data_IF_011084997016
#
_entry.id   IF_011084997016
#
_cell.length_a   1.000
_cell.length_b   1.000
_cell.length_c   1.000
_cell.angle_alpha   90.00
_cell.angle_beta   90.00
_cell.angle_gamma   90.00
#
_symmetry.space_group_name_H-M   'P 1'
#
loop_
_entity.id
_entity.type
_entity.pdbx_description
1 polymer ?
#
# COMPACT_ATOMS: atom_id res chain seq x y z
N UNK A 1 10.75 22.20 -4.16
CA UNK A 1 9.35 22.54 -4.58
C UNK A 1 8.31 21.86 -3.24
N UNK A 2 7.78 22.60 -2.67
CA UNK A 2 6.74 22.54 -1.87
C UNK A 2 5.69 22.03 -2.39
N UNK A 3 5.32 21.05 -3.14
CA UNK A 3 4.05 20.81 -2.99
C UNK A 3 2.71 20.90 -1.68
N UNK A 4 2.23 22.18 -2.01
CA UNK A 4 1.38 22.47 -0.89
C UNK A 4 0.33 21.87 -1.08
N UNK A 5 -0.31 20.87 -0.70
CA UNK A 5 -1.75 19.92 -0.73
C UNK A 5 -2.16 20.49 0.76
N UNK A 6 -3.71 20.93 0.96
CA UNK A 6 -4.11 21.18 1.90
C UNK A 6 -4.21 20.46 2.94
N UNK A 7 -4.42 19.14 2.41
CA UNK A 7 -4.20 17.52 3.14
C UNK A 7 -3.43 16.86 3.55
N UNK A 8 -2.30 17.41 2.80
CA UNK A 8 -0.90 17.19 3.42
C UNK A 8 0.15 17.62 4.88
N UNK A 9 -0.70 18.81 4.82
CA UNK A 9 -0.90 19.54 6.47
C UNK A 9 -1.72 18.77 7.89
N UNK A 10 -2.71 17.90 7.31
CA UNK A 10 -3.32 17.39 8.64
C UNK A 10 -3.07 16.03 8.34
N UNK A 11 -2.14 15.09 7.71
CA UNK A 11 -1.36 13.82 7.39
C UNK A 11 -0.14 13.70 8.06
N UNK A 12 0.47 14.92 8.13
CA UNK A 12 1.69 15.40 8.69
C UNK A 12 1.37 15.92 10.15
N UNK A 13 0.20 16.56 10.53
CA UNK A 13 -0.03 16.71 12.00
C UNK A 13 0.20 15.00 13.11
N UNK A 14 -0.82 14.55 12.22
CA UNK A 14 -1.06 13.10 12.88
C UNK A 14 -0.35 12.04 12.61
N UNK A 15 0.83 12.11 11.82
CA UNK A 15 2.05 11.25 11.65
C UNK A 15 2.63 12.16 13.11
N UNK A 16 3.16 13.44 13.20
CA UNK A 16 3.59 14.02 14.28
C UNK A 16 3.10 13.37 15.67
N UNK A 17 2.06 13.41 15.74
CA UNK A 17 1.28 13.36 16.94
C UNK A 17 1.53 11.66 17.32
N UNK A 18 1.33 11.06 16.53
CA UNK A 18 1.28 9.43 16.35
C UNK A 18 2.69 8.67 17.01
N UNK A 19 4.05 9.33 16.13
CA UNK A 19 5.30 9.09 15.95
C UNK A 19 5.96 9.78 16.85
N UNK A 20 5.34 11.51 17.66
CA UNK A 20 5.59 11.28 18.87
C UNK A 20 5.22 10.46 20.21
N UNK A 21 4.26 10.75 20.55
CA UNK A 21 3.39 9.70 21.49
C UNK A 21 3.84 8.28 21.43
N UNK A 22 4.81 7.48 20.24
CA UNK A 22 5.44 6.34 20.65
C UNK A 22 6.61 6.25 21.14
N UNK A 23 7.34 7.60 20.41
CA UNK A 23 9.04 7.64 20.36
C UNK A 23 9.50 8.59 21.30
N UNK A 24 8.36 9.38 22.03
CA UNK A 24 9.11 10.73 22.87
C UNK A 24 10.38 9.98 23.50
N UNK A 25 9.99 9.00 24.26
CA UNK A 25 11.32 8.53 25.08
C UNK A 25 12.43 8.05 24.53
N UNK A 26 12.36 7.86 23.59
CA UNK A 26 13.67 7.01 22.68
C UNK A 26 14.58 7.94 21.68
N UNK A 27 13.32 9.28 21.61
CA UNK A 27 14.15 9.74 20.43
C UNK A 27 13.59 11.55 20.61
N UNK A 28 14.73 12.31 20.01
CA UNK A 28 14.52 13.63 19.92
C UNK A 28 13.40 14.24 18.82
N UNK A 29 13.09 15.66 19.60
CA UNK A 29 11.62 15.74 18.38
C UNK A 29 12.23 16.27 17.24
N UNK A 30 14.01 15.84 16.65
CA UNK A 30 14.39 16.32 15.71
C UNK A 30 14.32 14.95 14.86
N UNK A 31 14.69 14.21 15.38
CA UNK A 31 14.72 12.89 14.96
C UNK A 31 13.18 12.59 14.45
N UNK A 32 12.16 12.66 15.31
CA UNK A 32 10.51 12.36 14.72
C UNK A 32 10.26 13.46 13.85
N UNK A 33 10.50 14.64 14.19
CA UNK A 33 10.67 15.24 12.49
C UNK A 33 10.97 14.27 11.15
N UNK A 34 11.98 13.98 11.31
CA UNK A 34 12.89 13.44 10.19
C UNK A 34 11.98 12.53 9.37
N UNK A 35 11.41 11.54 10.81
CA UNK A 35 10.95 10.54 10.27
C UNK A 35 9.33 10.83 9.50
N UNK A 36 9.07 12.13 10.24
CA UNK A 36 7.19 12.77 9.59
C UNK A 36 7.33 12.69 7.80
N UNK A 37 8.97 13.29 7.51
CA UNK A 37 9.44 13.75 6.45
C UNK A 37 9.40 12.13 5.76
N UNK A 38 10.36 11.27 6.37
CA UNK A 38 10.38 10.38 5.74
C UNK A 38 9.11 9.36 5.30
N UNK A 39 8.17 9.77 6.27
CA UNK A 39 6.47 8.95 5.98
C UNK A 39 5.89 9.73 4.44
N UNK A 40 6.15 10.77 5.16
CA UNK A 40 5.83 12.01 3.65
C UNK A 40 5.97 11.24 2.33
N UNK A 41 7.08 10.77 2.23
CA UNK A 41 7.97 10.59 1.24
C UNK A 41 7.92 9.34 0.69
N UNK A 42 7.54 8.01 1.26
CA UNK A 42 7.11 6.79 1.31
C UNK A 42 5.58 6.97 0.82
N UNK A 43 5.21 7.36 1.39
CA UNK A 43 3.26 7.87 1.17
C UNK A 43 3.17 8.06 -0.11
N UNK A 44 4.35 8.76 -0.61
CA UNK A 44 4.18 9.39 -1.33
C UNK A 44 4.24 8.80 -3.12
N UNK A 45 5.46 7.94 -3.06
CA UNK A 45 5.99 6.75 -3.83
C UNK A 45 4.72 5.72 -4.02
N UNK A 46 4.14 5.22 -2.64
CA UNK A 46 3.01 4.63 -2.59
C UNK A 46 2.17 4.62 -3.13
N UNK A 47 1.06 5.62 -3.44
CA UNK A 47 0.25 6.63 -4.18
C UNK A 47 0.62 6.20 -5.36
N UNK A 48 2.17 6.64 -6.32
CA UNK A 48 2.14 6.70 -7.61
C UNK A 48 2.63 5.27 -8.02
N UNK A 49 3.27 4.56 -7.30
CA UNK A 49 3.17 3.02 -7.38
C UNK A 49 1.44 2.46 -7.74
N UNK A 50 0.74 2.83 -6.52
CA UNK A 50 -1.04 1.99 -6.90
C UNK A 50 -1.40 2.48 -7.97
N UNK A 51 -1.15 4.04 -8.90
CA UNK A 51 -1.55 4.16 -10.14
C UNK A 51 -0.87 3.69 -11.15
N UNK A 52 0.33 3.47 -11.35
CA UNK A 52 1.23 2.99 -11.91
C UNK A 52 0.84 0.97 -11.87
N UNK A 53 0.46 0.72 -11.33
CA UNK A 53 -0.18 -0.92 -10.76
C UNK A 53 -1.45 -1.35 -11.35
N UNK A 54 -2.67 0.07 -11.73
CA UNK A 54 -3.30 -0.21 -12.73
C UNK A 54 -2.99 0.22 -13.80
N UNK A 55 -1.77 0.84 -14.07
CA UNK A 55 -1.70 0.98 -15.89
C UNK A 55 -1.29 -0.18 -16.67
N UNK A 56 -1.26 0.26 -18.09
CA UNK A 56 -1.32 -1.02 -18.70
C UNK A 56 0.01 -1.55 -19.35
N UNK A 57 1.11 -0.31 -17.96
CA UNK A 57 2.47 -0.82 -17.94
C UNK A 57 2.71 -1.12 -16.46
N UNK A 58 1.60 -2.07 -15.99
CA UNK A 58 1.82 -2.61 -14.55
C UNK A 58 2.78 -4.07 -14.49
N UNK A 59 2.99 -4.72 -15.46
CA UNK A 59 4.02 -5.51 -15.77
C UNK A 59 5.50 -5.72 -15.45
N UNK A 60 5.95 -4.20 -15.86
CA UNK A 60 7.27 -3.47 -15.39
C UNK A 60 7.32 -3.26 -13.76
N UNK A 61 6.86 -2.81 -13.68
CA UNK A 61 6.27 -3.10 -11.61
C UNK A 61 6.48 -4.29 -11.27
N UNK A 62 5.84 -5.19 -11.97
CA UNK A 62 5.76 -6.27 -10.94
C UNK A 62 6.81 -7.25 -11.24
N UNK A 63 7.64 -7.30 -12.62
CA UNK A 63 8.64 -7.86 -12.89
C UNK A 63 9.56 -7.12 -11.90
N UNK A 64 9.62 -6.45 -11.07
CA UNK A 64 10.66 -5.83 -10.35
C UNK A 64 10.54 -6.52 -8.79
N UNK A 65 9.29 -7.25 -8.51
CA UNK A 65 9.07 -7.52 -7.28
C UNK A 65 8.94 -8.88 -7.27
N UNK A 66 10.15 -8.79 -6.04
CA UNK A 66 9.85 -10.68 -5.69
C UNK A 66 9.03 -11.20 -4.57
N UNK A 67 8.53 -12.25 -4.44
CA UNK A 67 7.65 -12.52 -3.31
C UNK A 67 8.53 -13.88 -3.04
N UNK A 68 8.80 -13.23 -1.62
CA UNK A 68 9.52 -14.31 -0.46
C UNK A 68 8.41 -14.83 -0.02
N UNK A 69 8.62 -16.56 0.49
CA UNK A 69 8.38 -17.66 1.27
C UNK A 69 6.92 -18.29 0.21
N UNK A 70 6.70 -17.71 -1.35
CA UNK A 70 5.84 -18.18 -2.06
C UNK A 70 5.30 -19.92 -1.47
N UNK A 71 6.56 -20.43 -1.44
CA UNK A 71 6.36 -21.88 -1.29
C UNK A 71 5.15 -22.30 0.26
N UNK A 72 4.77 -21.50 0.95
CA UNK A 72 4.14 -21.30 1.95
C UNK A 72 2.95 -20.90 1.43
N UNK A 73 2.50 -20.06 0.62
CA UNK A 73 1.27 -19.78 -0.31
C UNK A 73 1.01 -20.69 -0.76
N UNK A 74 1.42 -21.31 -1.69
CA UNK A 74 1.20 -22.76 -2.37
C UNK A 74 1.08 -24.17 -1.53
N UNK A 75 2.29 -24.19 -0.26
CA UNK A 75 1.56 -25.43 -0.02
C UNK A 75 0.21 -25.39 1.42
N UNK A 76 -0.15 -23.76 1.52
CA UNK A 76 -1.90 -23.45 1.91
C UNK A 76 -2.42 -24.06 1.06
N UNK A 77 -2.58 -23.19 -0.43
CA UNK A 77 -3.50 -23.54 -1.59
C UNK A 77 -3.59 -25.14 -2.08
N UNK A 78 -2.62 -26.21 -1.64
CA UNK A 78 -2.80 -27.39 -2.28
C UNK A 78 -3.38 -27.78 -1.50
N UNK A 79 -3.77 -27.66 0.03
CA UNK A 79 -4.78 -28.22 0.92
C UNK A 79 -6.75 -27.94 0.41
N UNK A 80 -6.78 -27.64 -0.49
CA UNK A 80 -7.91 -27.06 -1.39
C UNK A 80 -9.03 -26.45 -0.66
N UNK A 81 -8.92 -25.66 0.57
CA UNK A 81 -9.30 -24.91 1.30
C UNK A 81 -9.45 -23.30 1.30
N UNK A 82 -8.68 -23.04 0.37
CA UNK A 82 -8.03 -21.57 -0.20
C UNK A 82 -7.66 -21.33 1.61
N UNK A 83 -7.46 -20.16 1.20
CA UNK A 83 -6.12 -19.38 2.08
C UNK A 83 -7.00 -17.57 2.44
N UNK A 84 -6.62 -17.67 4.01
CA UNK A 84 -7.12 -16.05 4.15
C UNK A 84 -5.71 -15.58 4.71
N UNK A 85 -5.60 -14.39 4.15
CA UNK A 85 -3.75 -13.89 4.34
C UNK A 85 -4.70 -12.60 5.29
N UNK A 86 -3.75 -12.60 6.59
CA UNK A 86 -3.88 -11.23 7.27
C UNK A 86 -3.07 -10.79 7.14
N UNK A 87 -3.02 -9.06 6.59
CA UNK A 87 -2.05 -8.60 6.73
C UNK A 87 -2.37 -7.16 7.34
N UNK A 88 -1.19 -6.12 7.90
CA UNK A 88 -1.18 -4.92 8.19
C UNK A 88 -1.14 -3.65 7.03
N UNK A 89 -1.34 -2.62 7.43
CA UNK A 89 -1.10 -1.17 6.71
C UNK A 89 0.50 -1.30 6.41
N UNK A 90 1.12 -1.96 5.61
CA UNK A 90 2.73 -1.57 6.01
C UNK A 90 3.21 -1.87 4.30
N UNK A 91 3.74 -0.99 4.33
CA UNK A 91 4.28 -1.02 2.18
C UNK A 91 3.05 -1.06 1.45
N UNK A 92 3.17 -1.22 0.10
CA UNK A 92 1.86 -1.36 -0.73
C UNK A 92 1.09 -2.33 -0.97
N UNK A 93 -0.10 -2.47 0.09
CA UNK A 93 -0.79 -3.65 -0.34
C UNK A 93 -1.61 -3.74 -2.11
N UNK A 94 -1.77 -2.82 -2.74
CA UNK A 94 -2.27 -2.31 -3.88
C UNK A 94 -1.17 -3.06 -4.48
N UNK A 95 -0.36 -3.05 -4.63
CA UNK A 95 1.10 -3.47 -5.67
C UNK A 95 1.08 -5.23 -5.07
N UNK A 96 1.25 -5.31 -4.08
CA UNK A 96 0.93 -6.66 -3.22
C UNK A 96 0.15 -7.40 -3.77
N UNK A 97 -0.94 -6.99 -3.90
CA UNK A 97 -2.20 -7.84 -4.26
C UNK A 97 -2.30 -7.76 -6.19
N UNK A 98 -1.54 -6.93 -6.71
CA UNK A 98 -1.77 -6.82 -8.85
C UNK A 98 -0.38 -7.87 -8.89
N UNK A 99 0.72 -8.01 -8.01
CA UNK A 99 2.01 -8.89 -8.47
C UNK A 99 1.49 -10.38 -8.42
N UNK A 100 0.70 -11.10 -6.73
CA UNK A 100 -0.05 -11.79 -6.35
C UNK A 100 -1.07 -12.39 -7.90
N UNK A 101 -1.90 -11.49 -8.16
CA UNK A 101 -2.52 -12.21 -9.60
C UNK A 101 -1.68 -11.92 -10.77
N UNK A 102 -0.52 -11.47 -10.56
CA UNK A 102 0.42 -11.44 -12.12
C UNK A 102 1.22 -12.82 -11.99
N UNK A 103 1.13 -13.31 -10.77
CA UNK A 103 1.62 -15.22 -10.80
C UNK A 103 0.81 -15.91 -10.30
N UNK A 104 -0.34 -15.24 -10.88
CA UNK A 104 -1.51 -16.40 -11.32
C UNK A 104 -2.22 -16.95 -9.87
N UNK A 105 -2.09 -16.24 -8.79
CA UNK A 105 -2.82 -16.59 -7.52
C UNK A 105 -4.36 -15.47 -7.68
N UNK A 106 -5.49 -16.40 -7.28
CA UNK A 106 -6.78 -15.45 -7.39
C UNK A 106 -6.85 -15.41 -6.12
N UNK A 107 -6.74 -13.53 -5.78
CA UNK A 107 -6.86 -12.74 -4.57
C UNK A 107 -7.47 -12.03 -5.01
N UNK A 108 -8.70 -12.24 -3.54
CA UNK A 108 -9.81 -10.93 -2.75
C UNK A 108 -9.44 -10.19 -1.99
N UNK A 109 -9.68 -8.71 -2.04
CA UNK A 109 -9.16 -7.93 -1.32
C UNK A 109 -10.44 -7.34 -0.51
N UNK A 110 -10.69 -7.58 0.52
CA UNK A 110 -12.10 -6.99 1.56
C UNK A 110 -11.43 -5.45 2.00
N UNK A 111 -11.68 -4.17 0.80
CA UNK A 111 -11.27 -2.55 1.35
C UNK A 111 -12.81 -1.66 1.84
N UNK A 112 -12.10 -1.21 2.53
CA UNK A 112 -13.43 0.20 2.54
C UNK A 112 -13.18 1.23 1.22
N UNK A 113 -14.06 1.13 0.47
CA UNK A 113 -13.71 2.26 -0.55
C UNK A 113 -13.66 3.77 -0.42
N UNK A 114 -12.89 4.51 -0.96
CA UNK A 114 -12.34 5.81 -0.45
C UNK A 114 -14.14 6.59 -0.45
N UNK A 115 -13.83 7.52 0.54
CA UNK A 115 -15.34 8.15 0.30
C UNK A 115 -15.46 9.26 -0.42
N UNK A 116 -14.71 9.71 -1.38
CA UNK A 116 -14.65 10.14 -2.63
C UNK A 116 -15.22 9.32 -3.87
N UNK A 117 -16.32 9.93 -4.56
CA UNK A 117 -17.10 8.37 -5.27
C UNK A 117 -16.33 8.53 -6.40
N UNK A 118 -14.83 9.62 -6.96
CA UNK A 118 -14.52 9.60 -8.28
C UNK A 118 -13.23 8.61 -8.43
N UNK A 119 -12.99 8.66 -6.88
CA UNK A 119 -11.47 7.93 -6.44
C UNK A 119 -12.00 6.24 -6.38
N UNK A 120 -13.41 6.69 -5.57
CA UNK A 120 -13.52 5.22 -5.58
C UNK A 120 -14.40 4.13 -6.77
N UNK A 121 -14.53 5.21 -7.70
CA UNK A 121 -15.52 4.47 -9.00
C UNK A 121 -14.14 4.02 -9.93
N UNK A 122 -13.39 5.05 -9.79
CA UNK A 122 -11.88 4.75 -10.81
C UNK A 122 -11.32 3.47 -9.96
N UNK A 123 -11.19 3.35 -9.10
CA UNK A 123 -10.06 1.91 -8.25
C UNK A 123 -11.65 0.96 -8.66
N UNK A 124 -12.61 0.79 -8.58
CA UNK A 124 -13.65 0.09 -8.78
C UNK A 124 -13.62 -0.38 -10.42
N UNK A 125 -13.37 0.46 -11.29
CA UNK A 125 -13.58 0.30 -12.70
C UNK A 125 -11.95 -0.39 -13.17
N UNK A 126 -11.16 -0.09 -12.50
CA UNK A 126 -9.51 -0.92 -12.71
C UNK A 126 -9.37 -2.03 -11.98
N UNK A 127 -9.81 -2.23 -11.10
CA UNK A 127 -9.80 -3.59 -10.42
C UNK A 127 -10.15 -4.86 -10.24
N UNK A 128 -11.53 -4.33 -11.76
CA UNK A 128 -12.53 -5.60 -11.78
C UNK A 128 -12.24 -5.70 -12.80
N UNK A 129 -11.61 -4.78 -14.05
CA UNK A 129 -10.99 -5.18 -15.22
C UNK A 129 -10.02 -6.21 -15.06
N UNK A 130 -9.19 -6.66 -13.42
CA UNK A 130 -8.06 -7.12 -13.69
C UNK A 130 -8.19 -8.75 -13.14
N UNK A 131 -9.84 -9.48 -13.07
CA UNK A 131 -9.84 -10.62 -13.16
C UNK A 131 -9.88 -11.68 -14.32
#
# INVERSE_FOLDING_TARGET
>A
MKIGSPFAGEYRRQALKNLTLYYEKEKSSSEIKKMVEEVGVETTKGAFETIYSVSPRKEELYSTITIEGKERLDTALSKGKGVIALSAHLGNFAVMRGKLISEGYPFYLVLKLSRDPGISQYFKMKWNNTT
#
